data_IF_182050011269
#
_entry.id   IF_182050011269
#
_cell.length_a   1.000
_cell.length_b   1.000
_cell.length_c   1.000
_cell.angle_alpha   90.00
_cell.angle_beta   90.00
_cell.angle_gamma   90.00
#
_symmetry.space_group_name_H-M   'P 1'
#
loop_
_entity.id
_entity.type
_entity.pdbx_description
1 polymer ?
#
# COMPACT_ATOMS: atom_id res chain seq x y z
N UNK A 1 7.66 -8.27 6.01
CA UNK A 1 7.91 -7.75 4.79
C UNK A 1 8.20 -6.81 4.78
N UNK A 2 8.98 -5.48 5.68
CA UNK A 2 9.84 -4.50 5.58
C UNK A 2 10.97 -4.79 4.58
N UNK A 3 11.03 -3.44 3.50
CA UNK A 3 11.58 -3.49 2.70
C UNK A 3 11.92 -4.58 1.40
N UNK A 4 10.51 -5.04 1.34
CA UNK A 4 10.34 -6.23 0.68
C UNK A 4 10.94 -5.99 -0.63
N UNK A 5 10.80 -4.65 -1.28
CA UNK A 5 11.28 -4.66 -2.71
C UNK A 5 12.20 -3.51 -2.30
N UNK A 6 13.45 -3.97 -2.10
CA UNK A 6 14.69 -3.38 -2.25
C UNK A 6 15.16 -2.81 -3.01
N UNK A 7 16.46 -2.01 -3.16
CA UNK A 7 17.13 -1.24 -4.17
C UNK A 7 17.87 -3.14 -4.97
N UNK A 8 18.25 -3.72 -4.85
CA UNK A 8 18.60 -4.86 -4.86
C UNK A 8 17.55 -5.81 -6.08
N UNK A 9 16.27 -6.01 -5.18
CA UNK A 9 15.17 -6.95 -6.06
C UNK A 9 14.47 -5.70 -7.36
N UNK A 10 14.56 -4.65 -6.93
CA UNK A 10 14.26 -3.78 -8.22
C UNK A 10 14.84 -3.92 -9.18
N UNK A 11 16.46 -3.68 -8.98
CA UNK A 11 17.43 -4.02 -9.81
C UNK A 11 17.46 -5.42 -10.91
N UNK A 12 16.96 -6.38 -10.09
CA UNK A 12 16.42 -8.03 -10.59
C UNK A 12 15.27 -7.99 -11.36
N UNK A 13 14.28 -7.19 -11.83
CA UNK A 13 13.05 -6.97 -12.17
C UNK A 13 13.44 -7.30 -13.98
N UNK A 14 12.37 -7.45 -14.27
CA UNK A 14 12.81 -7.20 -15.85
C UNK A 14 12.47 -6.11 -16.41
N UNK A 15 13.60 -5.26 -17.40
CA UNK A 15 13.52 -3.69 -17.93
C UNK A 15 11.92 -3.36 -18.12
N UNK A 16 12.12 -2.10 -18.22
CA UNK A 16 10.49 -2.05 -18.55
C UNK A 16 9.12 -2.33 -18.21
N UNK A 17 9.38 -2.94 -17.21
CA UNK A 17 8.30 -3.46 -16.13
C UNK A 17 7.59 -2.20 -15.52
N UNK A 18 6.23 -2.43 -15.07
CA UNK A 18 5.74 -1.65 -14.04
C UNK A 18 5.24 -1.84 -12.91
N UNK A 19 5.16 -1.33 -11.82
CA UNK A 19 4.77 -1.10 -10.59
C UNK A 19 3.64 -0.87 -10.02
N UNK A 20 2.86 -1.50 -8.76
CA UNK A 20 1.73 -0.71 -8.35
C UNK A 20 1.80 -1.41 -6.83
N UNK A 21 1.74 -0.30 -6.03
CA UNK A 21 1.84 -0.45 -4.70
C UNK A 21 0.69 0.19 -3.94
N UNK A 22 -0.07 -0.80 -4.17
CA UNK A 22 -1.54 -0.45 -2.91
C UNK A 22 -1.60 -1.26 -1.76
N UNK A 23 -0.43 -1.59 -0.96
CA UNK A 23 0.24 -2.42 -0.05
C UNK A 23 -0.12 -1.36 1.21
N UNK A 24 1.59 -1.04 1.57
CA UNK A 24 2.24 -0.30 2.54
C UNK A 24 3.61 0.14 2.34
N UNK A 25 3.98 1.61 2.54
CA UNK A 25 4.99 2.30 2.24
C UNK A 25 6.18 1.49 2.43
N UNK A 26 6.22 1.09 3.86
CA UNK A 26 7.60 0.16 4.42
C UNK A 26 7.54 -1.21 3.52
N UNK A 27 6.95 -1.73 2.51
CA UNK A 27 7.57 -2.34 1.70
C UNK A 27 8.61 -2.67 0.80
N UNK A 28 8.21 -1.46 0.18
CA UNK A 28 9.08 -0.60 -0.80
C UNK A 28 10.41 0.38 -0.63
N UNK A 29 11.53 0.05 -1.04
CA UNK A 29 12.98 1.10 -1.23
C UNK A 29 12.41 2.41 -2.33
N UNK A 30 11.43 4.09 -1.67
CA UNK A 30 11.38 4.68 -2.97
C UNK A 30 12.45 5.40 -3.48
N UNK A 31 13.42 5.23 -2.44
CA UNK A 31 14.78 6.12 -3.41
C UNK A 31 15.35 5.21 -4.19
N UNK A 32 15.24 4.00 -4.28
CA UNK A 32 15.69 2.56 -5.60
C UNK A 32 14.45 2.99 -6.59
N UNK A 33 13.36 2.93 -6.42
CA UNK A 33 12.19 2.93 -7.34
C UNK A 33 12.58 4.62 -8.25
N UNK A 34 12.68 5.63 -7.47
CA UNK A 34 12.99 7.17 -8.35
C UNK A 34 14.11 6.79 -9.08
N UNK A 35 15.28 6.17 -8.84
CA UNK A 35 16.80 6.14 -9.30
C UNK A 35 15.68 4.93 -10.95
N UNK A 36 15.22 4.12 -10.66
CA UNK A 36 15.07 3.09 -11.45
C UNK A 36 13.98 3.34 -12.49
N UNK A 37 12.83 4.43 -11.97
CA UNK A 37 12.06 5.17 -13.05
C UNK A 37 13.01 6.35 -13.91
N UNK A 38 13.58 6.88 -12.91
CA UNK A 38 14.50 7.96 -14.05
C UNK A 38 15.40 7.25 -15.29
N UNK A 39 16.33 6.05 -14.46
CA UNK A 39 16.79 5.51 -15.61
C UNK A 39 16.00 4.57 -16.54
N UNK A 40 14.95 4.44 -16.32
CA UNK A 40 13.66 3.84 -17.37
C UNK A 40 13.75 2.64 -17.13
N UNK A 41 14.47 1.90 -16.18
CA UNK A 41 14.63 0.31 -15.81
C UNK A 41 13.57 -0.14 -15.71
N UNK A 42 12.57 0.78 -15.05
CA UNK A 42 11.31 0.66 -14.36
C UNK A 42 10.21 1.41 -15.27
N UNK A 43 9.47 1.07 -15.91
CA UNK A 43 8.81 2.15 -17.22
C UNK A 43 7.79 2.74 -16.12
N UNK A 44 6.95 2.58 -15.52
CA UNK A 44 6.14 3.32 -14.83
C UNK A 44 5.61 2.38 -13.30
N UNK A 45 5.15 3.62 -12.31
CA UNK A 45 4.49 3.07 -11.30
C UNK A 45 3.26 3.90 -10.82
N UNK A 46 2.64 3.38 -10.23
CA UNK A 46 1.14 3.58 -9.44
C UNK A 46 1.50 3.46 -7.61
N UNK A 47 1.23 4.27 -7.27
CA UNK A 47 1.67 4.86 -5.73
C UNK A 47 0.68 5.44 -4.85
N UNK A 48 0.11 4.37 -4.20
CA UNK A 48 -1.21 4.95 -3.16
C UNK A 48 -0.73 4.91 -1.82
N UNK A 49 0.58 4.68 -1.23
CA UNK A 49 0.75 4.85 0.04
C UNK A 49 2.49 5.57 0.13
N UNK A 50 2.28 5.98 1.36
CA UNK A 50 3.80 6.71 1.46
C UNK A 50 3.90 6.81 3.54
N UNK A 51 5.09 6.99 3.51
CA UNK A 51 5.91 7.78 4.88
C UNK A 51 6.34 8.69 4.64
N UNK A 52 6.01 9.76 5.69
CA UNK A 52 4.80 9.72 5.87
C UNK A 52 3.60 10.20 5.36
N UNK A 53 2.30 10.21 5.96
CA UNK A 53 1.36 10.46 5.09
C UNK A 53 1.09 11.74 6.10
N UNK A 54 0.28 12.89 5.24
CA UNK A 54 0.33 12.81 3.91
C UNK A 54 1.68 13.15 3.24
N UNK A 55 2.00 12.24 2.09
CA UNK A 55 3.19 12.91 0.98
C UNK A 55 3.50 14.23 1.00
N UNK A 56 4.72 14.49 1.91
CA UNK A 56 5.30 15.99 1.96
C UNK A 56 5.17 17.05 1.03
N UNK A 57 5.00 17.81 0.60
CA UNK A 57 4.89 18.68 -0.84
C UNK A 57 6.10 19.24 -1.04
N UNK A 58 7.14 18.99 -0.60
CA UNK A 58 8.76 18.82 -1.28
C UNK A 58 9.26 17.24 -1.18
N UNK A 59 8.35 16.65 -1.33
CA UNK A 59 8.79 14.96 -2.00
C UNK A 59 9.40 15.29 -3.34
N UNK A 60 10.57 14.47 -3.53
CA UNK A 60 11.16 14.46 -5.04
C UNK A 60 9.91 12.82 -5.68
N UNK A 61 9.25 12.57 -5.23
CA UNK A 61 7.85 11.93 -5.71
C UNK A 61 6.69 12.92 -6.38
N UNK A 62 6.33 13.73 -6.11
CA UNK A 62 6.07 14.49 -7.07
C UNK A 62 6.23 15.00 -8.86
N UNK A 63 7.81 14.99 -8.81
CA UNK A 63 8.44 15.62 -9.84
C UNK A 63 9.15 13.85 -11.01
N UNK A 64 8.79 12.76 -9.91
CA UNK A 64 9.46 11.65 -10.49
C UNK A 64 8.35 11.57 -12.24
N UNK A 65 9.18 11.38 -13.29
CA UNK A 65 9.00 10.67 -14.17
C UNK A 65 7.92 9.37 -14.34
N UNK A 66 6.54 9.07 -14.98
CA UNK A 66 6.78 8.00 -15.12
C UNK A 66 5.64 7.43 -14.02
N UNK A 67 5.57 8.56 -12.42
CA UNK A 67 4.99 7.96 -11.55
C UNK A 67 3.81 8.71 -11.11
N UNK A 68 2.67 7.75 -10.84
CA UNK A 68 1.36 8.50 -10.24
C UNK A 68 1.12 7.96 -8.82
N UNK A 69 1.03 9.41 -8.39
CA UNK A 69 0.97 9.67 -7.15
C UNK A 69 -0.63 9.61 -6.59
N UNK A 70 -1.41 8.24 -5.61
CA UNK A 70 -2.49 8.73 -5.74
C UNK A 70 -2.22 8.50 -3.74
N UNK A 71 -3.71 9.42 -3.55
CA UNK A 71 -3.40 9.89 -1.89
C UNK A 71 -4.12 8.66 -0.84
N UNK A 72 -3.83 7.72 -0.96
CA UNK A 72 -4.51 6.48 -0.36
C UNK A 72 -5.77 6.15 -0.24
N UNK A 73 -6.10 6.17 -1.66
CA UNK A 73 -7.44 5.56 -1.56
C UNK A 73 -7.88 4.72 -2.74
N UNK A 74 -7.27 3.40 -2.76
CA UNK A 74 -7.20 2.43 -3.69
C UNK A 74 -8.62 1.71 -3.12
N UNK A 75 -8.50 1.32 -2.33
CA UNK A 75 -9.53 0.65 -1.30
C UNK A 75 -10.58 1.70 -1.15
N UNK A 76 -11.09 3.01 -1.36
CA UNK A 76 -12.14 3.43 -0.80
C UNK A 76 -13.03 3.62 -2.05
N UNK A 77 -14.19 3.33 -1.65
CA UNK A 77 -15.72 2.62 -2.46
C UNK A 77 -16.96 3.32 -1.75
N UNK A 78 -17.42 5.11 -2.21
CA UNK A 78 -18.35 5.62 -1.14
C UNK A 78 -19.36 4.73 -0.82
N UNK A 79 -20.00 3.77 -1.97
CA UNK A 79 -21.05 2.75 -1.90
C UNK A 79 -20.94 2.12 -0.87
N UNK A 80 -19.52 1.24 -0.98
CA UNK A 80 -19.56 -0.04 -0.39
C UNK A 80 -18.93 -0.30 1.30
N UNK A 81 -17.49 0.38 1.39
CA UNK A 81 -16.88 0.39 2.45
C UNK A 81 -17.42 0.77 3.57
N UNK A 82 -18.48 1.72 4.14
CA UNK A 82 -19.40 1.93 5.07
C UNK A 82 -19.89 0.64 5.39
N UNK A 83 -20.93 0.08 4.62
CA UNK A 83 -21.92 -0.78 4.88
C UNK A 83 -21.26 -2.06 5.27
N UNK A 84 -20.24 -2.18 4.47
CA UNK A 84 -19.41 -3.84 4.41
C UNK A 84 -18.57 -3.78 5.91
N UNK A 85 -17.93 -2.61 6.17
CA UNK A 85 -17.99 -2.64 8.06
C UNK A 85 -18.87 -2.67 8.98
N UNK A 86 -19.64 -1.83 8.66
CA UNK A 86 -20.48 -2.25 10.03
C UNK A 86 -21.66 -3.46 9.75
N UNK A 87 -21.59 -4.36 8.68
CA UNK A 87 -22.14 -5.48 8.64
C UNK A 87 -20.97 -6.29 9.72
N UNK A 88 -19.68 -6.33 9.43
CA UNK A 88 -18.29 -7.01 9.80
C UNK A 88 -18.60 -6.66 11.63
N UNK A 89 -18.90 -5.46 11.82
CA UNK A 89 -18.89 -4.93 12.97
C UNK A 89 -20.09 -5.62 13.55
N UNK A 90 -20.92 -5.75 12.94
CA UNK A 90 -22.58 -6.45 13.71
C UNK A 90 -22.60 -7.72 13.95
N UNK A 91 -21.74 -8.52 13.02
CA UNK A 91 -21.31 -10.05 12.92
C UNK A 91 -20.51 -9.97 14.13
N UNK A 92 -19.78 -9.69 14.06
CA UNK A 92 -18.99 -9.76 15.31
C UNK A 92 -19.05 -9.53 16.49
N UNK A 93 -20.28 -8.52 17.11
CA UNK A 93 -21.30 -8.09 18.03
C UNK A 93 -21.95 -9.41 18.33
N UNK A 94 -22.38 -10.08 17.28
CA UNK A 94 -23.42 -11.45 17.38
C UNK A 94 -22.11 -12.39 18.10
N UNK A 95 -21.49 -12.50 17.31
CA UNK A 95 -20.38 -13.91 17.84
C UNK A 95 -19.96 -13.16 19.26
N UNK A 96 -19.12 -11.84 19.31
CA UNK A 96 -18.68 -11.96 21.28
C UNK A 96 -19.43 -12.08 22.00
N UNK A 97 -21.00 -11.96 21.41
CA UNK A 97 -21.94 -12.09 22.47
C UNK A 97 -22.41 -13.79 22.71
N UNK A 98 -22.31 -14.29 21.36
CA UNK A 98 -22.40 -16.20 21.91
C UNK A 98 -21.03 -16.68 22.10
N UNK A 99 -19.92 -15.92 22.55
CA UNK A 99 -18.43 -16.52 23.15
C UNK A 99 -17.90 -17.67 21.95
N UNK A 100 -18.15 -16.55 20.48
CA UNK A 100 -17.48 -17.56 19.61
C UNK A 100 -16.36 -16.48 18.68
N UNK A 101 -15.54 -17.31 17.85
CA UNK A 101 -14.47 -16.83 17.33
C UNK A 101 -14.94 -15.59 16.44
N UNK A 102 -13.92 -14.37 16.61
CA UNK A 102 -14.33 -13.35 15.87
C UNK A 102 -13.97 -13.12 14.49
N UNK A 103 -14.44 -12.41 13.18
CA UNK A 103 -14.12 -12.59 12.23
C UNK A 103 -12.74 -11.34 11.93
N UNK A 104 -11.70 -12.15 11.20
CA UNK A 104 -10.80 -10.85 11.10
C UNK A 104 -10.33 -10.61 12.26
N UNK A 105 -9.56 -11.47 12.96
CA UNK A 105 -9.51 -11.07 14.11
C UNK A 105 -7.71 -11.17 14.29
N UNK A 106 -7.48 -9.82 14.31
CA UNK A 106 -5.66 -9.57 14.16
C UNK A 106 -4.82 -10.20 15.18
N UNK A 107 -3.60 -10.33 15.06
CA UNK A 107 -2.81 -10.99 16.07
C UNK A 107 -2.02 -9.60 16.52
N UNK A 108 -2.01 -9.12 17.09
CA UNK A 108 -1.33 -8.53 17.75
C UNK A 108 0.42 -8.18 17.64
N UNK A 109 0.66 -9.84 17.93
CA UNK A 109 2.50 -9.52 17.53
C UNK A 109 2.88 -9.59 16.56
N UNK A 110 1.51 -9.97 14.90
CA UNK A 110 2.28 -9.68 13.54
C UNK A 110 1.92 -8.31 13.56
N UNK A 111 0.95 -7.73 13.78
CA UNK A 111 0.36 -6.51 13.35
C UNK A 111 -0.62 -6.80 11.95
N UNK A 112 -1.12 -8.21 11.99
CA UNK A 112 -2.60 -8.67 10.97
C UNK A 112 -3.23 -9.33 11.10
#
# INVERSE_FOLDING_TARGET
TFNLLDKRRQSLMTPGVGIVNVGRAATMDYDALVENLNSGHIKAAIIDVFDPEPLPSNSILWDTPNLMVMPHISADDGDTYIPLTLDLVLMNMQRYIADEKLNNLINPDLGY
#
